data_IF_547718283564
#
_entry.id   IF_547718283564
#
_cell.length_a   1.000
_cell.length_b   1.000
_cell.length_c   1.000
_cell.angle_alpha   90.00
_cell.angle_beta   90.00
_cell.angle_gamma   90.00
#
_symmetry.space_group_name_H-M   'P 1'
#
loop_
_entity.id
_entity.type
_entity.pdbx_description
1 polymer ?
#
# COMPACT_ATOMS: atom_id res chain seq x y z
N UNK A 1 7.28 26.77 -38.70
CA UNK A 1 6.52 27.23 -37.73
C UNK A 1 6.75 27.70 -36.07
N UNK A 2 7.26 28.81 -36.03
CA UNK A 2 7.71 29.18 -34.71
C UNK A 2 6.97 28.67 -33.74
N UNK A 3 7.49 27.91 -32.83
CA UNK A 3 6.16 27.56 -31.33
C UNK A 3 5.88 28.77 -30.52
N UNK A 4 5.13 29.57 -30.19
CA UNK A 4 5.01 30.07 -29.20
C UNK A 4 6.12 29.94 -28.00
N UNK A 5 7.08 30.98 -27.03
CA UNK A 5 7.58 31.04 -26.35
C UNK A 5 7.03 30.91 -25.05
N UNK A 6 5.20 31.18 -25.23
CA UNK A 6 4.67 31.15 -24.08
C UNK A 6 4.77 29.66 -22.99
N UNK A 7 5.00 28.98 -23.22
CA UNK A 7 5.22 27.33 -22.69
C UNK A 7 6.56 27.35 -22.04
N UNK A 8 7.47 28.06 -22.25
CA UNK A 8 8.87 27.98 -21.84
C UNK A 8 8.97 28.04 -20.56
N UNK A 9 9.61 26.64 -19.81
CA UNK A 9 9.54 26.57 -17.94
C UNK A 9 10.62 27.40 -18.03
N UNK A 10 10.53 28.46 -16.83
CA UNK A 10 11.47 29.35 -16.06
C UNK A 10 12.15 29.09 -14.89
N UNK A 11 13.24 28.28 -14.94
CA UNK A 11 13.79 27.43 -13.43
C UNK A 11 14.95 28.62 -13.07
N UNK A 12 15.20 29.79 -13.42
CA UNK A 12 15.73 31.11 -12.88
C UNK A 12 14.28 31.16 -12.02
N UNK A 13 13.35 31.56 -12.32
CA UNK A 13 11.87 32.11 -10.99
C UNK A 13 12.16 30.69 -9.92
N UNK A 14 13.14 29.75 -9.65
CA UNK A 14 13.20 28.89 -8.90
C UNK A 14 14.33 29.16 -7.81
N UNK A 15 15.33 29.85 -8.19
CA UNK A 15 16.87 29.71 -7.67
C UNK A 15 17.19 30.64 -7.86
N UNK A 16 17.11 31.80 -8.90
CA UNK A 16 17.57 33.10 -9.16
C UNK A 16 18.63 32.39 -10.28
N UNK A 17 18.91 31.85 -10.66
CA UNK A 17 20.30 31.32 -11.31
C UNK A 17 20.18 31.97 -13.04
N UNK A 18 20.52 31.82 -14.02
CA UNK A 18 20.52 31.78 -15.06
C UNK A 18 20.81 30.65 -15.85
N UNK A 19 19.64 30.25 -16.77
CA UNK A 19 19.85 28.81 -16.90
C UNK A 19 19.37 28.78 -18.41
N UNK A 20 19.75 27.88 -19.23
CA UNK A 20 19.65 28.01 -20.64
C UNK A 20 18.39 26.86 -20.32
N UNK A 21 17.65 27.52 -21.36
CA UNK A 21 16.10 26.71 -21.80
C UNK A 21 16.00 26.39 -23.13
N UNK A 22 16.00 25.27 -23.54
CA UNK A 22 16.04 24.07 -25.30
C UNK A 22 15.03 23.72 -25.33
N UNK A 23 13.92 23.79 -26.35
CA UNK A 23 13.22 23.03 -26.43
C UNK A 23 13.45 21.50 -27.18
N UNK A 24 13.07 20.54 -26.57
CA UNK A 24 12.88 18.83 -27.09
C UNK A 24 12.44 18.83 -28.55
N UNK A 25 12.91 17.60 -29.38
CA UNK A 25 11.91 16.88 -30.28
C UNK A 25 10.63 16.17 -29.51
N UNK A 26 9.24 16.08 -29.75
CA UNK A 26 8.78 15.09 -29.20
C UNK A 26 8.05 15.38 -27.48
N UNK A 27 6.71 15.28 -27.23
CA UNK A 27 6.47 15.29 -25.67
C UNK A 27 7.02 14.58 -24.47
N UNK A 28 7.79 13.56 -25.00
CA UNK A 28 8.23 12.30 -23.67
C UNK A 28 9.51 13.30 -23.71
N UNK A 29 10.14 14.09 -24.28
CA UNK A 29 11.57 14.61 -24.27
C UNK A 29 12.81 15.40 -22.95
N UNK A 30 12.31 15.15 -21.68
CA UNK A 30 13.36 15.61 -20.97
C UNK A 30 14.86 15.58 -20.72
N UNK A 31 15.29 16.42 -20.24
CA UNK A 31 16.62 16.41 -19.40
C UNK A 31 17.01 17.39 -18.42
N UNK A 32 17.44 17.63 -17.51
CA UNK A 32 17.62 18.41 -16.81
C UNK A 32 19.51 18.63 -16.33
N UNK A 33 20.28 19.82 -16.64
CA UNK A 33 21.97 19.18 -15.56
C UNK A 33 21.49 20.50 -15.22
N UNK A 34 21.86 20.33 -13.65
CA UNK A 34 21.57 21.14 -12.68
C UNK A 34 23.05 21.82 -12.00
N UNK A 35 24.14 21.31 -12.71
CA UNK A 35 25.63 21.85 -12.57
C UNK A 35 25.88 22.85 -13.75
N UNK A 36 25.47 22.63 -14.67
CA UNK A 36 25.46 23.62 -15.90
C UNK A 36 24.32 24.49 -15.77
N UNK A 37 22.99 24.44 -15.21
CA UNK A 37 22.46 25.16 -15.50
C UNK A 37 21.51 25.03 -16.36
N UNK A 38 21.80 23.72 -17.30
CA UNK A 38 20.89 23.44 -18.38
C UNK A 38 19.20 22.66 -18.56
N UNK A 39 18.49 22.88 -19.07
CA UNK A 39 17.00 22.50 -18.93
C UNK A 39 16.63 22.20 -20.50
N UNK A 40 16.11 21.14 -20.82
CA UNK A 40 15.80 21.07 -22.14
C UNK A 40 14.36 20.13 -22.14
N UNK A 41 13.48 20.47 -22.08
CA UNK A 41 12.04 20.56 -22.35
C UNK A 41 11.06 20.58 -23.45
N UNK A 42 9.96 19.61 -23.80
CA UNK A 42 9.27 20.06 -24.82
C UNK A 42 8.25 21.12 -24.66
N UNK A 43 7.82 21.78 -25.74
CA UNK A 43 7.12 23.17 -25.77
C UNK A 43 6.13 23.21 -26.39
N UNK A 44 5.36 22.09 -26.23
CA UNK A 44 4.25 21.77 -27.58
C UNK A 44 3.09 21.56 -26.31
N UNK A 45 1.82 22.44 -26.40
CA UNK A 45 0.68 22.49 -25.59
C UNK A 45 -0.12 21.10 -24.93
N UNK A 46 0.32 20.36 -24.85
CA UNK A 46 -0.08 18.91 -24.56
C UNK A 46 -0.01 18.54 -23.22
N UNK A 47 -0.82 17.65 -22.98
CA UNK A 47 -0.95 17.48 -20.62
C UNK A 47 0.64 16.58 -20.75
N UNK A 48 1.23 15.84 -21.34
CA UNK A 48 2.44 15.18 -21.60
C UNK A 48 3.51 16.01 -21.67
N UNK A 49 3.78 17.15 -22.31
CA UNK A 49 4.59 18.40 -22.26
C UNK A 49 4.78 19.38 -21.33
N UNK A 50 3.65 19.31 -20.88
CA UNK A 50 3.58 19.89 -19.37
C UNK A 50 3.85 19.18 -18.39
N UNK A 51 3.57 17.79 -18.34
CA UNK A 51 3.85 16.67 -17.65
C UNK A 51 5.44 17.22 -17.18
N UNK A 52 6.54 16.79 -18.83
CA UNK A 52 7.95 16.95 -18.84
C UNK A 52 8.26 17.87 -18.34
N UNK A 53 7.68 19.08 -18.35
CA UNK A 53 8.11 20.36 -18.10
C UNK A 53 8.29 20.75 -16.53
N UNK A 54 7.21 20.69 -15.80
CA UNK A 54 7.12 20.13 -14.54
C UNK A 54 8.24 19.50 -13.66
N UNK A 55 8.48 17.77 -14.35
CA UNK A 55 9.51 16.92 -13.88
C UNK A 55 11.07 17.93 -13.95
N UNK A 56 11.41 18.03 -14.94
CA UNK A 56 12.48 18.91 -15.04
C UNK A 56 12.91 20.43 -14.64
N UNK A 57 11.00 21.10 -14.36
CA UNK A 57 11.61 22.07 -13.31
C UNK A 57 11.77 21.70 -12.07
N UNK A 58 11.41 20.50 -11.53
CA UNK A 58 11.52 20.06 -10.34
C UNK A 58 12.96 18.94 -9.63
N UNK A 59 13.28 18.65 -10.84
CA UNK A 59 14.63 18.09 -10.81
C UNK A 59 15.76 19.67 -10.33
N UNK A 60 15.80 21.16 -11.35
CA UNK A 60 16.62 22.40 -10.90
C UNK A 60 15.82 22.88 -9.80
N UNK A 61 15.45 22.39 -8.82
CA UNK A 61 14.90 22.66 -7.48
C UNK A 61 15.20 21.80 -6.38
N UNK A 62 14.94 20.53 -6.92
CA UNK A 62 15.33 19.54 -5.85
C UNK A 62 16.58 18.43 -6.09
N UNK A 63 17.22 18.34 -7.17
CA UNK A 63 18.36 17.85 -7.62
C UNK A 63 19.49 18.01 -7.05
N UNK A 64 20.47 17.32 -6.30
CA UNK A 64 21.75 18.18 -5.91
C UNK A 64 22.87 18.74 -7.43
N UNK A 65 23.15 19.95 -7.08
CA UNK A 65 24.24 20.24 -8.00
C UNK A 65 24.93 19.87 -8.04
N UNK A 66 25.50 18.45 -8.98
CA UNK A 66 26.66 17.34 -8.89
C UNK A 66 26.73 16.78 -9.80
N UNK A 67 27.97 16.64 -10.05
CA UNK A 67 27.95 15.86 -11.61
C UNK A 67 27.69 14.31 -11.31
N UNK A 68 26.60 13.57 -11.80
CA UNK A 68 26.14 12.43 -11.77
C UNK A 68 27.00 11.20 -11.62
N UNK A 69 28.15 11.14 -12.45
CA UNK A 69 29.12 10.27 -12.87
C UNK A 69 30.00 10.26 -11.37
N UNK A 70 30.24 11.70 -10.62
CA UNK A 70 30.87 11.53 -9.52
C UNK A 70 30.08 10.72 -8.19
N UNK A 71 28.78 10.74 -8.28
CA UNK A 71 27.72 10.07 -7.34
C UNK A 71 27.91 8.93 -7.71
N UNK A 72 27.72 8.16 -8.77
CA UNK A 72 27.72 7.07 -9.03
C UNK A 72 29.15 6.23 -8.61
N UNK A 73 30.35 6.80 -8.77
CA UNK A 73 31.73 6.62 -8.20
C UNK A 73 31.52 6.26 -7.20
N UNK A 74 31.06 7.26 -6.19
CA UNK A 74 31.25 7.10 -5.06
C UNK A 74 30.78 6.30 -3.90
N UNK A 75 29.20 6.27 -4.67
CA UNK A 75 27.67 5.34 -3.60
C UNK A 75 28.05 4.49 -4.17
N UNK A 76 28.81 4.07 -5.38
CA UNK A 76 28.82 2.54 -5.92
C UNK A 76 27.11 1.89 -6.65
N UNK A 77 26.88 2.80 -7.35
CA UNK A 77 25.69 2.57 -8.16
C UNK A 77 25.89 2.48 -9.23
N UNK A 78 25.22 2.17 -10.36
CA UNK A 78 24.96 2.59 -12.12
C UNK A 78 24.28 3.58 -12.22
N UNK A 79 24.24 4.24 -13.33
CA UNK A 79 24.09 5.78 -13.75
C UNK A 79 22.63 5.40 -13.59
N UNK A 80 22.14 4.38 -14.39
CA UNK A 80 20.66 4.30 -14.29
C UNK A 80 19.87 4.13 -13.65
N UNK A 81 20.11 3.38 -12.18
CA UNK A 81 19.76 3.19 -11.00
C UNK A 81 19.63 4.53 -10.45
N UNK A 82 20.52 4.91 -10.72
CA UNK A 82 20.60 6.46 -9.90
C UNK A 82 19.59 7.79 -10.26
N UNK A 83 19.33 7.26 -11.80
CA UNK A 83 18.61 8.58 -12.81
C UNK A 83 16.96 7.58 -12.39
N UNK A 84 16.46 6.49 -12.90
CA UNK A 84 15.81 6.12 -12.46
C UNK A 84 14.90 6.13 -10.84
N UNK A 85 15.75 6.18 -9.95
CA UNK A 85 15.44 6.53 -8.47
C UNK A 85 15.53 7.76 -8.40
N UNK A 86 15.84 8.66 -9.37
CA UNK A 86 15.76 9.85 -8.82
C UNK A 86 14.86 10.68 -9.41
N UNK A 87 14.18 9.77 -10.59
CA UNK A 87 13.00 10.48 -11.55
C UNK A 87 11.84 10.06 -10.22
N UNK A 88 12.15 8.83 -9.67
CA UNK A 88 10.89 8.16 -8.81
C UNK A 88 10.49 9.45 -7.60
N UNK A 89 11.60 9.94 -7.56
CA UNK A 89 11.56 10.97 -6.25
C UNK A 89 10.99 12.07 -6.69
N UNK A 90 10.93 12.35 -7.72
CA UNK A 90 10.65 13.77 -8.78
C UNK A 90 9.01 13.42 -9.02
N UNK A 91 8.68 12.49 -9.42
CA UNK A 91 7.18 11.65 -9.52
C UNK A 91 6.59 11.48 -7.99
N UNK A 92 7.00 11.40 -6.82
CA UNK A 92 6.88 11.30 -5.87
C UNK A 92 6.25 13.16 -5.47
N UNK A 93 7.17 13.72 -5.45
CA UNK A 93 7.11 15.48 -5.46
C UNK A 93 6.03 15.96 -6.22
N UNK A 94 6.18 15.46 -7.38
CA UNK A 94 4.71 15.97 -8.20
C UNK A 94 3.72 15.26 -7.65
N UNK A 95 3.50 14.05 -7.72
CA UNK A 95 2.10 13.55 -7.49
C UNK A 95 1.53 13.99 -6.32
N UNK A 96 2.43 14.33 -4.76
CA UNK A 96 1.61 14.52 -4.03
C UNK A 96 1.57 16.01 -3.24
N UNK A 97 1.99 17.25 -5.06
CA UNK A 97 1.23 18.50 -5.20
C UNK A 97 0.43 18.66 -5.74
N UNK A 98 -0.20 17.39 -6.32
CA UNK A 98 -1.06 17.42 -7.35
C UNK A 98 -1.03 18.28 -8.80
N UNK A 99 0.19 18.12 -8.92
CA UNK A 99 0.92 18.78 -10.12
C UNK A 99 1.10 18.32 -11.41
N UNK A 100 0.55 16.69 -11.27
CA UNK A 100 0.61 15.84 -12.54
C UNK A 100 -0.70 14.96 -12.63
N UNK A 101 -1.12 15.31 -13.32
CA UNK A 101 -2.77 14.53 -13.92
C UNK A 101 -2.40 13.06 -13.93
N UNK A 102 -3.30 12.50 -13.81
CA UNK A 102 -2.91 10.94 -13.32
C UNK A 102 -3.27 10.29 -15.06
N UNK A 103 -3.74 11.27 -15.95
CA UNK A 103 -3.89 10.69 -17.66
C UNK A 103 -2.82 11.74 -18.58
N UNK A 104 -1.35 12.28 -17.37
CA UNK A 104 -0.31 13.22 -18.39
C UNK A 104 0.24 11.61 -19.10
N UNK A 105 0.52 10.75 -19.28
CA UNK A 105 0.93 9.80 -20.63
C UNK A 105 -0.35 8.92 -21.04
N UNK A 106 -0.64 8.87 -22.10
CA UNK A 106 -1.61 8.43 -23.04
C UNK A 106 -0.64 6.75 -23.40
N UNK A 107 -1.88 6.16 -23.76
CA UNK A 107 -1.48 4.99 -24.03
C UNK A 107 -0.88 4.79 -25.25
N UNK A 108 -0.49 5.17 -26.12
CA UNK A 108 0.30 5.28 -26.82
C UNK A 108 2.01 6.01 -26.79
N UNK A 109 1.81 6.66 -25.99
CA UNK A 109 3.18 7.12 -25.39
C UNK A 109 3.25 6.07 -24.43
N UNK A 110 2.71 5.08 -23.37
CA UNK A 110 3.43 4.09 -22.97
C UNK A 110 3.80 3.08 -23.68
N UNK A 111 3.20 2.98 -24.49
CA UNK A 111 3.66 1.80 -25.84
C UNK A 111 4.89 2.09 -25.91
N UNK A 112 5.30 3.54 -26.52
CA UNK A 112 6.83 4.11 -26.74
C UNK A 112 8.04 3.98 -25.72
N UNK A 113 7.24 4.30 -24.83
CA UNK A 113 8.20 3.83 -23.33
C UNK A 113 8.46 2.41 -22.94
N UNK A 114 7.61 1.58 -23.42
CA UNK A 114 7.97 0.39 -23.37
C UNK A 114 8.41 -0.59 -24.29
N UNK A 115 8.51 -0.20 -25.66
CA UNK A 115 9.12 -0.05 -26.77
C UNK A 115 11.14 0.51 -26.43
N UNK A 116 10.86 1.56 -26.11
CA UNK A 116 11.99 1.76 -26.23
C UNK A 116 12.81 1.27 -24.72
N UNK A 117 12.12 0.75 -23.79
CA UNK A 117 13.09 0.04 -22.36
C UNK A 117 13.65 -1.05 -23.28
N UNK A 118 13.42 -1.29 -24.03
CA UNK A 118 13.99 -2.95 -24.27
C UNK A 118 13.76 -3.93 -23.58
N UNK A 119 12.72 -4.71 -23.66
CA UNK A 119 12.29 -6.00 -22.68
C UNK A 119 13.23 -6.88 -21.44
N UNK A 120 14.17 -6.09 -21.48
CA UNK A 120 15.02 -6.96 -20.83
C UNK A 120 14.41 -6.95 -18.68
N UNK A 121 14.94 -7.37 -17.74
CA UNK A 121 13.68 -6.91 -16.51
C UNK A 121 14.45 -5.78 -15.84
N UNK A 122 15.44 -5.74 -15.99
CA UNK A 122 16.20 -4.55 -15.38
C UNK A 122 15.45 -3.27 -15.92
N UNK A 123 15.31 -2.90 -17.09
CA UNK A 123 15.05 -1.90 -17.93
C UNK A 123 13.43 -1.77 -17.63
N UNK A 124 12.67 -3.18 -17.88
CA UNK A 124 11.26 -2.76 -17.03
C UNK A 124 11.34 -2.27 -15.48
N UNK A 125 11.98 -2.90 -15.28
CA UNK A 125 11.91 -2.55 -13.70
C UNK A 125 12.13 -0.80 -13.89
N UNK A 126 13.42 -0.58 -14.33
CA UNK A 126 13.50 0.61 -14.21
C UNK A 126 12.49 1.83 -14.76
N UNK A 127 11.72 1.61 -16.03
CA UNK A 127 10.66 1.92 -16.75
C UNK A 127 9.56 1.87 -14.94
N UNK A 128 8.71 1.02 -14.92
CA UNK A 128 7.92 0.70 -13.90
C UNK A 128 8.19 1.53 -12.39
N UNK A 129 9.67 1.73 -11.85
CA UNK A 129 9.76 2.61 -11.01
C UNK A 129 9.66 4.13 -11.12
N UNK A 130 9.90 4.69 -12.31
CA UNK A 130 10.14 5.85 -12.47
C UNK A 130 8.43 6.53 -12.14
N UNK A 131 7.62 5.22 -12.56
CA UNK A 131 5.85 5.98 -12.28
C UNK A 131 5.51 5.66 -11.00
N UNK A 132 6.18 4.76 -10.68
CA UNK A 132 5.63 3.69 -9.51
C UNK A 132 5.01 4.71 -8.38
N UNK A 133 4.71 5.99 -8.53
CA UNK A 133 4.01 6.78 -7.39
C UNK A 133 2.40 7.19 -8.34
N UNK A 134 2.91 6.92 -9.50
CA UNK A 134 1.78 8.34 -10.66
C UNK A 134 0.82 6.48 -11.08
N UNK A 135 -0.18 6.18 -10.16
CA UNK A 135 -0.32 4.82 -10.35
C UNK A 135 -1.48 4.19 -11.19
N UNK A 136 -1.90 5.34 -12.05
CA UNK A 136 -2.59 5.17 -13.67
C UNK A 136 -1.73 4.75 -14.76
N UNK A 137 -0.15 6.11 -14.33
CA UNK A 137 0.82 5.76 -15.25
C UNK A 137 1.12 4.60 -14.96
N UNK A 138 1.54 3.85 -14.07
CA UNK A 138 2.22 2.80 -13.65
C UNK A 138 1.71 1.77 -14.48
N UNK A 139 -0.23 1.60 -14.01
CA UNK A 139 -0.91 0.62 -14.54
C UNK A 139 -1.21 1.04 -16.53
N UNK A 140 -0.99 1.52 -16.76
CA UNK A 140 -0.88 1.94 -18.55
C UNK A 140 0.53 1.42 -18.74
N UNK A 141 1.41 1.55 -17.95
CA UNK A 141 2.84 1.06 -18.83
C UNK A 141 3.27 -0.54 -18.66
N UNK A 142 2.34 -1.03 -17.29
CA UNK A 142 2.10 -2.67 -17.26
C UNK A 142 1.55 -3.50 -18.29
N UNK A 143 0.44 -2.59 -18.53
CA UNK A 143 -0.29 -2.81 -19.65
C UNK A 143 0.64 -2.91 -21.12
N UNK A 144 1.18 -1.87 -21.60
CA UNK A 144 1.91 -1.58 -22.32
C UNK A 144 3.00 -2.69 -22.74
N UNK A 145 4.24 -3.32 -21.48
CA UNK A 145 4.80 -4.04 -21.75
C UNK A 145 3.78 -5.58 -21.45
N UNK A 146 2.90 -5.83 -21.24
CA UNK A 146 1.78 -6.79 -21.99
C UNK A 146 1.64 -7.54 -23.42
N UNK A 147 1.24 -5.88 -23.65
CA UNK A 147 0.89 -6.12 -24.71
C UNK A 147 2.10 -5.92 -26.21
N UNK A 148 3.65 -5.78 -25.58
CA UNK A 148 4.75 -6.17 -26.32
C UNK A 148 4.99 -7.78 -25.76
N UNK A 149 4.24 -8.61 -25.18
CA UNK A 149 4.20 -9.74 -24.99
C UNK A 149 5.10 -10.11 -23.87
N UNK A 150 5.63 -9.36 -22.78
CA UNK A 150 5.96 -9.32 -21.05
C UNK A 150 4.69 -10.47 -20.71
N UNK A 151 5.25 -11.61 -20.24
CA UNK A 151 4.20 -12.28 -19.23
C UNK A 151 3.38 -10.88 -17.98
N UNK A 152 2.93 -11.32 -17.61
CA UNK A 152 2.10 -10.55 -16.43
C UNK A 152 2.60 -10.95 -15.38
N UNK A 153 2.89 -12.26 -14.80
CA UNK A 153 3.43 -13.22 -13.80
C UNK A 153 4.78 -12.03 -13.64
N UNK A 154 5.52 -12.25 -14.84
CA UNK A 154 6.84 -11.12 -14.95
C UNK A 154 6.93 -9.47 -14.41
N UNK A 155 6.01 -9.47 -15.05
CA UNK A 155 6.05 -7.94 -14.35
C UNK A 155 5.31 -8.01 -13.01
N UNK A 156 4.40 -8.51 -12.81
CA UNK A 156 4.13 -8.83 -10.84
C UNK A 156 4.97 -8.69 -10.01
N UNK A 157 6.18 -9.97 -10.10
CA UNK A 157 7.33 -9.85 -9.95
C UNK A 157 7.95 -8.92 -9.47
N UNK A 158 8.29 -8.32 -11.03
CA UNK A 158 8.98 -6.93 -10.75
C UNK A 158 8.67 -5.95 -10.11
N UNK A 159 7.32 -5.49 -10.16
CA UNK A 159 6.67 -5.00 -9.48
C UNK A 159 6.57 -5.08 -7.86
N UNK A 160 6.73 -6.35 -7.33
CA UNK A 160 6.53 -6.91 -6.14
C UNK A 160 8.22 -6.72 -5.60
N UNK A 161 8.98 -6.65 -6.53
CA UNK A 161 10.82 -6.08 -6.02
C UNK A 161 10.55 -5.10 -5.72
N UNK A 162 9.96 -4.21 -6.94
CA UNK A 162 10.27 -2.75 -6.67
C UNK A 162 10.07 -2.06 -5.62
N UNK A 163 8.34 -2.66 -5.49
CA UNK A 163 7.78 -2.33 -3.75
C UNK A 163 8.63 -2.63 -2.68
N UNK A 164 9.28 -3.23 -2.57
CA UNK A 164 10.25 -3.94 -1.29
C UNK A 164 11.35 -2.98 -1.27
N UNK A 165 11.97 -2.62 -2.68
CA UNK A 165 12.87 -1.54 -2.57
C UNK A 165 12.56 -0.08 -2.10
N UNK A 166 11.30 0.42 -2.48
CA UNK A 166 10.98 1.47 -2.43
C UNK A 166 10.65 1.74 -1.01
N UNK A 167 10.34 0.47 -0.25
CA UNK A 167 9.67 0.70 0.94
C UNK A 167 10.70 1.22 2.13
N UNK A 168 11.77 0.11 1.74
CA UNK A 168 13.11 0.09 2.38
C UNK A 168 13.74 1.45 2.66
N UNK A 169 13.85 2.03 1.38
CA UNK A 169 14.38 3.24 0.87
C UNK A 169 13.84 4.40 1.83
N UNK A 170 12.10 4.34 1.55
CA UNK A 170 11.35 5.04 2.52
C UNK A 170 11.60 5.02 4.02
N UNK A 171 11.82 4.19 4.36
CA UNK A 171 12.33 3.85 5.70
C UNK A 171 13.01 4.36 6.67
N UNK A 172 14.68 4.06 5.61
CA UNK A 172 15.55 4.63 5.45
C UNK A 172 15.98 5.96 5.96
N UNK A 173 14.71 7.06 5.01
CA UNK A 173 14.51 8.24 4.81
C UNK A 173 14.17 8.93 6.46
N UNK A 174 13.33 8.13 6.86
CA UNK A 174 12.17 8.84 7.69
C UNK A 174 12.78 9.35 8.94
N UNK A 175 12.83 10.37 9.80
CA UNK A 175 13.88 10.69 10.98
C UNK A 175 13.44 9.92 11.98
N UNK A 176 14.70 9.51 12.79
CA UNK A 176 14.62 8.90 13.63
C UNK A 176 13.97 8.72 14.96
N UNK A 177 13.62 10.29 15.58
CA UNK A 177 13.61 10.75 16.91
C UNK A 177 12.70 11.93 16.93
N UNK A 178 11.95 12.44 16.12
CA UNK A 178 10.65 13.38 16.19
C UNK A 178 9.51 13.40 16.51
N UNK A 179 8.93 13.06 17.35
CA UNK A 179 7.57 12.73 17.86
C UNK A 179 6.66 13.91 16.82
N UNK A 180 5.43 13.09 16.31
CA UNK A 180 4.52 13.71 16.47
C UNK A 180 4.18 14.88 15.11
N UNK A 181 4.52 15.10 14.21
CA UNK A 181 3.13 15.52 13.47
C UNK A 181 3.39 14.67 12.40
N UNK A 182 1.88 14.19 11.94
CA UNK A 182 1.44 13.80 10.32
C UNK A 182 1.82 15.15 9.43
N UNK A 183 2.34 14.94 8.63
CA UNK A 183 2.39 15.49 7.62
C UNK A 183 3.98 16.07 6.81
N UNK A 184 5.13 15.70 8.24
CA UNK A 184 6.65 15.87 7.45
C UNK A 184 7.27 15.42 6.85
N UNK A 185 6.48 15.24 5.21
CA UNK A 185 6.95 14.32 4.35
C UNK A 185 8.16 15.19 4.05
N UNK A 186 9.07 16.30 4.34
CA UNK A 186 10.21 17.16 3.92
C UNK A 186 11.05 16.75 3.08
N UNK A 187 11.13 15.04 2.87
CA UNK A 187 12.67 14.40 2.80
C UNK A 187 12.73 13.94 1.39
N UNK A 188 11.60 14.22 0.88
CA UNK A 188 11.23 13.95 -0.65
C UNK A 188 11.18 15.58 -0.85
N UNK A 189 11.26 16.21 -0.59
CA UNK A 189 11.26 17.81 -1.19
C UNK A 189 12.34 18.97 -1.26
N UNK A 190 13.36 18.12 -0.82
CA UNK A 190 14.97 18.85 -0.18
C UNK A 190 16.25 18.00 -1.17
N UNK A 191 17.31 18.44 -1.13
CA UNK A 191 17.94 18.54 -1.54
C UNK A 191 18.61 16.82 -0.84
N UNK A 192 18.87 17.25 0.65
CA UNK A 192 18.74 16.04 1.10
C UNK A 192 17.83 14.99 1.48
N UNK A 193 16.66 14.91 0.40
CA UNK A 193 16.21 13.69 -0.24
C UNK A 193 17.12 12.87 -0.94
N UNK A 194 17.99 13.61 -1.55
CA UNK A 194 18.58 12.65 -2.73
C UNK A 194 19.81 11.99 -1.82
N UNK A 195 20.32 11.62 -0.86
CA UNK A 195 21.00 11.28 -0.07
C UNK A 195 20.20 10.60 0.94
N UNK A 196 19.49 10.27 1.27
CA UNK A 196 18.22 9.71 2.19
C UNK A 196 17.59 8.55 1.21
N UNK A 197 17.46 8.80 0.15
CA UNK A 197 16.20 8.07 -0.65
C UNK A 197 16.80 7.72 -1.58
N UNK A 198 16.96 8.88 -2.55
CA UNK A 198 17.64 8.33 -4.46
C UNK A 198 18.52 7.48 -4.17
N UNK A 199 19.83 7.75 -2.98
CA UNK A 199 21.01 6.67 -2.90
C UNK A 199 20.58 5.41 -2.70
N UNK A 200 20.29 5.45 -1.48
CA UNK A 200 19.41 3.92 -0.59
C UNK A 200 18.80 3.41 -2.22
N UNK A 201 18.23 3.96 -2.36
CA UNK A 201 16.59 3.23 -3.26
C UNK A 201 17.78 2.73 -4.87
N UNK A 202 18.86 3.70 -5.47
CA UNK A 202 19.67 3.49 -6.00
C UNK A 202 20.50 1.99 -6.28
N UNK A 203 20.89 1.94 -4.62
CA UNK A 203 22.10 1.04 -4.30
C UNK A 203 20.97 -0.38 -4.36
N UNK A 204 19.33 -0.20 -3.59
CA UNK A 204 19.11 -1.44 -4.05
C UNK A 204 18.56 -2.19 -4.79
N UNK A 205 18.39 -0.91 -5.79
CA UNK A 205 17.87 -1.08 -7.39
C UNK A 205 18.73 -2.28 -8.04
N UNK A 206 20.44 -1.53 -7.86
CA UNK A 206 21.43 -2.49 -8.48
C UNK A 206 21.51 -3.89 -7.99
N UNK A 207 21.23 -3.96 -6.57
CA UNK A 207 21.54 -5.13 -6.12
C UNK A 207 20.49 -5.68 -6.42
N UNK A 208 18.87 -5.31 -6.56
CA UNK A 208 18.17 -6.54 -6.87
C UNK A 208 17.90 -6.18 -8.85
N UNK A 209 18.28 -5.96 -9.40
CA UNK A 209 18.20 -5.53 -10.66
C UNK A 209 19.74 -5.57 -11.60
N UNK A 210 20.58 -6.64 -11.62
CA UNK A 210 21.93 -6.26 -11.95
C UNK A 210 21.92 -6.01 -13.47
N UNK A 211 22.99 -5.26 -13.49
CA UNK A 211 23.32 -5.25 -14.76
C UNK A 211 24.12 -6.91 -15.71
N UNK A 212 23.27 -6.84 -17.00
CA UNK A 212 23.62 -8.20 -17.59
C UNK A 212 22.63 -9.54 -16.66
N UNK A 213 21.65 -9.52 -15.80
CA UNK A 213 20.96 -10.68 -15.75
C UNK A 213 20.35 -11.13 -16.62
N UNK A 214 20.50 -11.48 -17.97
CA UNK A 214 19.68 -12.83 -18.82
C UNK A 214 20.11 -14.06 -18.60
N UNK A 215 19.66 -14.52 -17.60
CA UNK A 215 19.17 -15.65 -17.38
C UNK A 215 20.75 -16.58 -16.50
N UNK A 216 20.12 -17.32 -15.59
CA UNK A 216 20.67 -18.91 -14.39
C UNK A 216 21.75 -18.25 -13.72
N UNK A 217 21.70 -19.10 -12.29
CA UNK A 217 21.68 -18.99 -11.24
C UNK A 217 23.31 -19.32 -11.52
N UNK A 218 23.98 -18.60 -10.12
CA UNK A 218 25.46 -19.30 -9.50
C UNK A 218 26.06 -18.73 -8.51
N UNK A 219 26.37 -18.95 -7.51
CA UNK A 219 26.62 -18.12 -6.39
C UNK A 219 28.15 -17.50 -5.95
N UNK A 220 28.91 -16.50 -5.77
CA UNK A 220 28.74 -16.68 -4.20
C UNK A 220 29.78 -15.33 -3.75
N UNK A 221 29.80 -15.27 -2.50
CA UNK A 221 31.03 -14.21 -1.61
C UNK A 221 30.31 -12.77 -1.58
N UNK A 222 30.03 -11.75 -0.92
CA UNK A 222 30.61 -12.00 0.44
C UNK A 222 29.67 -11.30 1.91
N UNK A 223 29.01 -12.05 2.56
CA UNK A 223 28.46 -12.15 3.79
C UNK A 223 28.71 -11.59 4.78
N UNK A 224 28.26 -10.95 6.03
CA UNK A 224 28.19 -11.12 7.35
C UNK A 224 27.10 -10.20 8.25
N UNK A 225 26.73 -9.32 7.74
CA UNK A 225 25.86 -8.17 8.54
C UNK A 225 24.36 -8.25 7.91
N UNK A 226 24.29 -8.69 6.80
CA UNK A 226 22.95 -9.15 5.98
C UNK A 226 22.62 -10.15 6.21
N UNK A 227 23.27 -11.11 6.44
CA UNK A 227 22.92 -12.45 6.64
C UNK A 227 22.17 -12.71 7.85
N UNK A 228 22.37 -12.04 8.93
CA UNK A 228 21.41 -11.92 10.12
C UNK A 228 20.20 -11.82 9.76
N UNK A 229 19.82 -11.03 8.68
CA UNK A 229 18.36 -10.20 8.54
C UNK A 229 18.17 -11.85 8.08
N UNK A 230 18.71 -12.03 6.67
CA UNK A 230 18.21 -12.71 5.68
C UNK A 230 18.14 -14.02 6.19
N UNK A 231 19.05 -14.45 7.45
CA UNK A 231 18.84 -15.94 7.75
C UNK A 231 17.56 -15.67 9.13
N UNK A 232 17.12 -14.61 9.68
CA UNK A 232 15.99 -14.52 9.71
C UNK A 232 14.63 -14.72 9.22
N UNK A 233 14.85 -14.10 8.25
CA UNK A 233 13.80 -14.69 7.23
C UNK A 233 13.39 -16.23 6.61
N UNK A 234 14.90 -17.26 6.72
CA UNK A 234 15.23 -18.37 5.91
C UNK A 234 14.75 -18.34 7.19
N UNK A 235 14.86 -18.67 8.21
CA UNK A 235 14.29 -19.80 9.66
C UNK A 235 12.76 -19.85 9.41
N UNK A 236 11.97 -18.63 9.02
CA UNK A 236 11.00 -18.72 9.07
C UNK A 236 9.98 -19.55 8.10
N UNK A 237 10.72 -20.25 6.99
CA UNK A 237 10.63 -21.09 5.97
C UNK A 237 10.48 -22.82 6.69
N UNK A 238 10.21 -22.86 7.77
CA UNK A 238 9.57 -23.76 8.87
C UNK A 238 8.01 -23.86 8.98
N UNK A 239 7.64 -22.71 9.16
CA UNK A 239 6.18 -22.49 9.56
C UNK A 239 5.43 -21.62 8.45
N UNK A 240 4.91 -22.15 7.49
CA UNK A 240 4.17 -21.37 6.16
C UNK A 240 4.52 -19.82 5.97
N UNK A 241 3.51 -19.46 4.78
CA UNK A 241 4.25 -18.37 3.96
C UNK A 241 3.56 -17.24 5.23
N UNK A 242 2.87 -17.23 6.31
CA UNK A 242 2.25 -16.29 6.92
C UNK A 242 3.34 -15.70 8.24
N UNK A 243 3.39 -14.97 8.53
CA UNK A 243 3.92 -13.95 9.46
C UNK A 243 2.84 -13.89 11.33
N UNK A 244 3.68 -14.67 11.91
CA UNK A 244 2.96 -14.56 13.15
C UNK A 244 2.46 -13.51 13.75
N UNK A 245 1.21 -13.97 14.30
CA UNK A 245 0.27 -13.33 15.19
C UNK A 245 0.80 -12.95 16.96
N UNK A 246 1.02 -11.91 16.84
CA UNK A 246 1.99 -12.00 18.11
C UNK A 246 0.82 -11.91 19.37
N UNK A 247 -0.16 -11.23 19.20
CA UNK A 247 -1.10 -11.57 20.33
C UNK A 247 -2.69 -11.15 19.46
N UNK A 248 -3.65 -11.69 20.22
CA UNK A 248 -5.08 -11.11 20.00
C UNK A 248 -5.63 -10.29 21.36
N UNK A 249 -5.34 -8.77 20.90
CA UNK A 249 -5.41 -7.57 21.93
C UNK A 249 -7.05 -7.02 22.39
N UNK A 250 -7.27 -6.60 23.33
CA UNK A 250 -8.52 -6.70 23.58
C UNK A 250 -8.35 -5.36 24.43
N UNK A 251 -8.65 -3.85 23.82
CA UNK A 251 -8.57 -2.88 24.27
C UNK A 251 -9.34 -3.21 25.28
N UNK A 252 -9.80 -2.04 26.19
CA UNK A 252 -10.94 -1.14 26.80
C UNK A 252 -12.26 -1.25 26.26
N UNK A 253 -13.31 -2.01 26.58
CA UNK A 253 -14.54 -1.93 25.93
C UNK A 253 -15.68 -1.12 27.12
N UNK A 254 -15.27 0.12 26.96
CA UNK A 254 -15.80 1.02 28.03
C UNK A 254 -17.40 1.48 27.76
N UNK A 255 -17.40 1.46 26.24
CA UNK A 255 -18.60 2.19 25.99
C UNK A 255 -19.58 1.13 25.35
N UNK A 256 -21.03 1.14 26.25
CA UNK A 256 -21.78 -0.11 26.01
C UNK A 256 -22.72 0.79 24.54
N UNK A 257 -22.85 -0.24 23.85
CA UNK A 257 -23.60 -0.15 22.59
C UNK A 257 -25.11 -0.56 23.09
N UNK A 258 -26.16 0.99 22.61
CA UNK A 258 -27.16 0.52 22.55
C UNK A 258 -27.53 -0.58 20.98
N UNK A 259 -28.65 -1.51 21.13
CA UNK A 259 -28.97 -2.19 19.80
C UNK A 259 -30.31 -1.02 19.38
N UNK A 260 -29.86 -0.88 17.76
CA UNK A 260 -30.86 -0.01 17.05
C UNK A 260 -32.35 -0.39 17.45
N UNK A 261 -32.54 -1.77 17.60
CA UNK A 261 -33.43 -2.61 17.45
C UNK A 261 -34.13 -3.27 19.25
N UNK A 262 -34.41 -2.85 20.02
CA UNK A 262 -34.57 -3.50 21.24
C UNK A 262 -34.65 -5.34 20.42
N UNK A 263 -33.81 -6.00 21.65
CA UNK A 263 -34.68 -7.39 21.42
C UNK A 263 -35.53 -8.45 21.52
N UNK A 264 -36.05 -8.62 20.69
CA UNK A 264 -37.13 -9.23 20.64
C UNK A 264 -37.80 -9.93 22.41
N UNK A 265 -38.90 -9.79 22.47
CA UNK A 265 -39.24 -10.78 23.66
C UNK A 265 -39.86 -12.40 23.62
N UNK A 266 -39.50 -13.20 24.31
CA UNK A 266 -39.98 -14.59 24.20
C UNK A 266 -40.94 -14.70 25.26
N UNK A 267 -41.88 -15.33 24.92
CA UNK A 267 -42.96 -15.59 26.18
C UNK A 267 -42.69 -17.25 26.48
N UNK A 268 -42.63 -17.54 27.96
CA UNK A 268 -42.94 -18.45 28.14
C UNK A 268 -43.85 -18.57 29.14
N UNK A 269 -44.20 -19.74 29.43
CA UNK A 269 -45.48 -20.76 30.74
C UNK A 269 -44.99 -20.15 32.02
N UNK A 270 -43.49 -20.09 32.55
CA UNK A 270 -42.43 -20.24 33.58
C UNK A 270 -41.99 -18.87 33.99
N UNK A 271 -42.15 -17.74 35.01
CA UNK A 271 -41.20 -16.89 35.15
C UNK A 271 -41.61 -16.21 36.88
N UNK A 272 -40.91 -15.15 37.12
CA UNK A 272 -41.04 -14.48 38.21
C UNK A 272 -42.05 -13.68 38.22
N UNK A 273 -41.85 -12.91 36.62
CA UNK A 273 -42.93 -11.30 36.77
C UNK A 273 -43.94 -11.96 35.82
N UNK A 274 -44.87 -11.87 35.85
CA UNK A 274 -46.06 -12.11 34.40
C UNK A 274 -46.14 -10.66 33.54
N UNK A 275 -46.52 -10.73 32.56
CA UNK A 275 -46.39 -9.06 31.70
C UNK A 275 -47.33 -9.16 30.66
N UNK A 276 -47.69 -10.48 29.97
CA UNK A 276 -48.39 -10.63 28.63
C UNK A 276 -49.19 -11.56 29.35
N UNK A 277 -50.27 -10.82 30.25
CA UNK A 277 -51.22 -11.48 30.62
C UNK A 277 -52.53 -12.12 29.73
N UNK A 278 -52.46 -10.99 28.77
CA UNK A 278 -52.89 -11.48 27.61
C UNK A 278 -53.33 -12.62 26.87
N UNK A 279 -52.14 -12.96 26.99
CA UNK A 279 -51.49 -14.64 25.93
C UNK A 279 -52.32 -16.15 27.04
N UNK A 280 -52.85 -15.64 28.08
CA UNK A 280 -53.50 -16.75 29.73
C UNK A 280 -54.10 -17.65 29.01
N UNK A 281 -55.32 -16.96 27.93
CA UNK A 281 -56.79 -17.97 27.50
C UNK A 281 -55.83 -18.30 26.28
N UNK A 282 -55.22 -18.25 25.55
CA UNK A 282 -54.32 -18.31 24.57
C UNK A 282 -53.25 -19.20 24.04
N UNK A 283 -52.20 -19.07 25.30
CA UNK A 283 -51.36 -20.61 25.09
C UNK A 283 -50.42 -20.23 26.55
N UNK A 284 -50.80 -19.62 27.44
CA UNK A 284 -50.54 -19.36 28.79
C UNK A 284 -49.11 -19.18 29.05
N UNK A 285 -48.40 -18.47 28.02
CA UNK A 285 -47.36 -18.14 27.68
C UNK A 285 -47.20 -16.73 28.22
N UNK A 286 -47.30 -16.48 29.72
CA UNK A 286 -47.27 -15.32 29.92
C UNK A 286 -46.38 -14.51 30.31
N UNK A 287 -45.14 -15.01 31.01
CA UNK A 287 -43.81 -14.43 31.17
C UNK A 287 -42.94 -13.78 30.23
N UNK A 288 -42.72 -12.60 29.88
CA UNK A 288 -41.70 -12.29 28.72
C UNK A 288 -40.13 -12.23 29.10
N UNK A 289 -39.15 -13.26 28.40
CA UNK A 289 -37.78 -13.43 28.77
C UNK A 289 -37.53 -12.20 27.50
N UNK A 290 -35.82 -11.85 27.46
CA UNK A 290 -35.41 -11.54 26.49
C UNK A 290 -35.03 -12.26 25.46
N UNK A 291 -35.29 -11.95 24.49
CA UNK A 291 -34.58 -12.99 23.34
C UNK A 291 -33.27 -12.75 23.36
N UNK A 292 -31.87 -13.74 23.10
CA UNK A 292 -31.04 -13.66 22.88
C UNK A 292 -31.14 -13.74 21.49
N UNK A 293 -30.19 -12.29 21.67
CA UNK A 293 -29.96 -12.03 20.27
C UNK A 293 -28.71 -12.92 19.27
N UNK A 294 -28.99 -13.32 17.60
CA UNK A 294 -27.93 -14.10 17.49
C UNK A 294 -26.63 -13.28 17.11
N UNK A 295 -25.58 -13.62 18.00
CA UNK A 295 -24.51 -12.74 18.01
C UNK A 295 -23.71 -13.46 16.71
N UNK A 296 -22.65 -13.38 16.56
CA UNK A 296 -21.37 -13.46 15.40
C UNK A 296 -20.57 -12.74 15.41
N UNK A 297 -19.28 -13.23 14.06
CA UNK A 297 -18.13 -12.81 14.11
C UNK A 297 -17.93 -11.92 12.88
N UNK A 298 -17.00 -10.83 13.17
CA UNK A 298 -16.69 -10.13 11.96
C UNK A 298 -15.50 -9.83 12.44
N UNK A 299 -14.47 -9.72 10.89
CA UNK A 299 -12.94 -9.64 11.02
C UNK A 299 -12.76 -8.87 9.63
N UNK A 300 -12.30 -7.47 10.16
CA UNK A 300 -11.79 -6.56 9.10
C UNK A 300 -10.79 -6.80 9.10
N UNK A 301 -10.11 -6.95 7.66
CA UNK A 301 -8.78 -6.56 7.19
C UNK A 301 -8.34 -5.44 6.87
N UNK A 302 -8.04 -4.68 8.11
CA UNK A 302 -7.44 -2.88 7.95
C UNK A 302 -5.87 -2.92 7.39
N UNK A 303 -5.58 -3.55 6.40
CA UNK A 303 -4.33 -3.07 5.11
C UNK A 303 -4.65 -1.87 5.11
N UNK A 304 -3.25 -1.59 4.15
CA UNK A 304 -3.57 0.05 3.23
C UNK A 304 -4.82 0.16 2.47
N UNK A 305 -5.04 -1.09 1.96
CA UNK A 305 -6.15 -0.94 0.16
C UNK A 305 -7.40 -0.82 1.00
N UNK A 306 -7.58 -0.80 2.13
CA UNK A 306 -9.12 -1.07 3.32
C UNK A 306 -9.72 0.39 3.58
N UNK A 307 -8.50 1.21 3.48
CA UNK A 307 -8.31 2.67 4.43
C UNK A 307 -9.66 3.34 4.94
N UNK A 308 -9.95 2.28 6.03
CA UNK A 308 -11.11 2.86 7.14
C UNK A 308 -10.81 4.20 7.79
N UNK A 309 -12.09 4.99 7.24
CA UNK A 309 -12.54 6.30 8.53
C UNK A 309 -12.91 6.39 9.11
N UNK A 310 -12.75 6.71 10.14
CA UNK A 310 -12.99 6.61 11.66
C UNK A 310 -14.81 6.23 11.60
N UNK A 311 -15.03 6.78 10.68
CA UNK A 311 -16.63 7.05 10.74
C UNK A 311 -17.20 5.88 10.61
N UNK A 312 -16.43 4.88 9.48
CA UNK A 312 -16.48 3.23 9.16
C UNK A 312 -16.49 2.44 10.42
N UNK A 313 -15.22 2.63 11.15
CA UNK A 313 -15.32 2.02 12.52
C UNK A 313 -16.29 1.76 13.12
N UNK A 314 -16.55 2.91 13.55
CA UNK A 314 -17.82 3.36 14.02
C UNK A 314 -18.67 2.71 14.02
N UNK A 315 -19.72 3.26 12.64
CA UNK A 315 -20.68 2.59 12.16
C UNK A 315 -20.52 1.01 12.09
N UNK A 316 -19.37 0.05 11.98
CA UNK A 316 -19.57 -0.99 11.87
C UNK A 316 -19.31 -1.78 13.45
N UNK A 317 -19.32 -0.86 14.37
CA UNK A 317 -19.25 -1.29 16.43
C UNK A 317 -20.91 -0.69 16.02
N UNK A 318 -21.34 0.25 15.30
CA UNK A 318 -23.24 0.28 15.80
C UNK A 318 -24.13 -0.70 15.25
N UNK A 319 -23.63 -0.99 14.07
CA UNK A 319 -24.82 -1.86 13.01
C UNK A 319 -24.60 -3.04 13.50
N UNK A 320 -23.58 -3.66 14.25
CA UNK A 320 -23.51 -4.90 14.78
C UNK A 320 -23.70 -5.05 16.38
N UNK A 321 -24.33 -4.55 17.22
CA UNK A 321 -24.11 -4.40 18.32
C UNK A 321 -23.80 -6.17 19.24
N UNK A 322 -24.32 -6.86 18.86
CA UNK A 322 -24.44 -7.85 19.53
C UNK A 322 -22.97 -9.26 18.74
N UNK A 323 -22.62 -8.30 17.84
CA UNK A 323 -21.42 -9.37 17.01
C UNK A 323 -19.80 -9.09 17.99
N UNK A 324 -18.73 -10.35 17.98
CA UNK A 324 -17.80 -9.94 17.88
C UNK A 324 -16.93 -9.51 16.95
N UNK A 325 -16.53 -7.92 16.94
CA UNK A 325 -15.67 -7.20 16.01
C UNK A 325 -14.63 -6.88 16.34
N UNK A 326 -13.62 -8.00 15.39
CA UNK A 326 -11.92 -7.99 14.92
C UNK A 326 -11.51 -7.35 13.98
N UNK A 327 -10.56 -6.48 13.96
CA UNK A 327 -9.48 -5.66 13.56
C UNK A 327 -8.29 -6.86 12.88
N UNK A 328 -7.56 -6.71 11.93
CA UNK A 328 -6.61 -7.36 12.12
C UNK A 328 -4.80 -6.95 11.26
N UNK A 329 -4.25 -6.70 11.35
CA UNK A 329 -2.95 -6.11 10.27
C UNK A 329 -1.66 -6.60 10.77
N UNK A 330 -1.41 -6.81 9.75
CA UNK A 330 0.51 -6.93 9.69
C UNK A 330 1.28 -5.56 10.09
N UNK A 331 3.07 -6.04 10.42
CA UNK A 331 3.42 -4.62 9.89
C UNK A 331 4.60 -5.30 9.29
N UNK A 332 5.23 -5.36 8.04
CA UNK A 332 6.57 -5.53 7.67
C UNK A 332 7.52 -5.13 8.31
N UNK A 333 7.83 -4.03 8.88
CA UNK A 333 9.00 -3.73 9.81
C UNK A 333 9.10 -4.76 10.51
N UNK A 334 7.89 -4.85 11.74
CA UNK A 334 8.37 -6.19 12.55
C UNK A 334 7.83 -7.88 12.62
N UNK A 335 7.95 -7.98 10.98
CA UNK A 335 7.79 -9.50 10.50
C UNK A 335 6.54 -10.22 11.12
N UNK A 336 5.50 -9.40 11.88
CA UNK A 336 4.21 -10.18 13.02
C UNK A 336 2.91 -9.14 12.55
N UNK A 337 1.87 -9.82 12.76
CA UNK A 337 0.81 -8.91 13.03
C UNK A 337 0.00 -9.20 14.22
N UNK A 338 -1.30 -8.08 14.55
CA UNK A 338 -2.25 -8.42 15.64
C UNK A 338 -3.45 -8.55 14.86
N UNK A 339 -4.64 -8.99 15.93
CA UNK A 339 -5.81 -9.40 15.93
C UNK A 339 -6.42 -8.09 17.45
N UNK A 340 -7.24 -7.20 16.80
CA UNK A 340 -7.56 -6.53 17.84
C UNK A 340 -9.35 -6.20 18.02
N UNK A 341 -9.78 -6.89 18.83
CA UNK A 341 -11.51 -7.13 19.50
C UNK A 341 -11.40 -5.45 19.91
N UNK A 342 -12.51 -4.88 18.70
CA UNK A 342 -12.56 -3.34 18.97
C UNK A 342 -14.06 -3.77 19.44
N UNK A 343 -15.25 -4.32 19.03
CA UNK A 343 -16.56 -4.85 19.99
C UNK A 343 -16.49 -6.36 20.53
N UNK A 344 -17.35 -6.50 21.61
CA UNK A 344 -17.44 -7.76 22.20
C UNK A 344 -18.50 -7.50 22.87
N UNK A 345 -19.80 -8.25 23.25
CA UNK A 345 -20.79 -8.66 24.22
C UNK A 345 -21.65 -7.53 24.36
N UNK A 346 -22.02 -6.69 23.35
CA UNK A 346 -22.30 -5.61 23.79
C UNK A 346 -21.80 -4.50 23.89
N UNK A 347 -20.25 -4.21 24.07
CA UNK A 347 -19.24 -3.19 24.22
C UNK A 347 -18.26 -2.44 23.54
N UNK A 348 -18.22 -1.78 23.23
CA UNK A 348 -16.87 -1.15 22.55
C UNK A 348 -15.84 -0.34 22.99
N UNK A 349 -14.53 -0.61 22.38
CA UNK A 349 -13.32 0.49 22.03
C UNK A 349 -13.67 1.30 21.67
N UNK A 350 -13.24 2.71 22.22
CA UNK A 350 -13.17 3.65 21.37
C UNK A 350 -12.45 3.61 19.94
N UNK A 351 -12.53 4.12 18.44
CA UNK A 351 -11.73 3.89 17.63
C UNK A 351 -10.35 4.69 17.42
N UNK A 352 -10.04 5.42 18.44
CA UNK A 352 -9.01 5.73 18.47
C UNK A 352 -8.13 4.47 19.22
N UNK A 353 -8.43 3.69 20.33
CA UNK A 353 -7.79 2.55 21.16
C UNK A 353 -7.46 1.49 20.00
N UNK A 354 -8.83 1.40 19.27
CA UNK A 354 -8.34 0.27 18.08
C UNK A 354 -7.39 0.82 16.89
N UNK A 355 -7.19 1.99 16.68
CA UNK A 355 -6.28 2.26 15.57
C UNK A 355 -5.25 2.18 16.40
N UNK A 356 -4.92 2.31 17.79
CA UNK A 356 -3.78 2.42 17.91
C UNK A 356 -3.24 1.46 18.80
N UNK A 357 -3.86 0.47 18.89
CA UNK A 357 -3.63 -1.10 18.77
C UNK A 357 -3.10 -1.84 17.54
N UNK A 358 -3.81 -1.18 16.64
CA UNK A 358 -2.77 -1.63 15.12
C UNK A 358 -1.90 -1.80 14.95
N UNK A 359 -0.68 -2.57 14.59
CA UNK A 359 0.74 -2.61 14.57
C UNK A 359 1.00 -2.30 13.05
N UNK A 360 0.52 -1.72 12.17
CA UNK A 360 0.78 -1.79 10.97
C UNK A 360 -0.50 -1.33 9.58
N UNK A 361 -0.27 -1.44 8.34
CA UNK A 361 -1.26 -1.48 7.11
C UNK A 361 -0.90 -2.72 6.34
N UNK A 362 -0.14 -3.68 6.99
CA UNK A 362 0.44 -4.89 5.69
C UNK A 362 -0.59 -5.70 6.02
N UNK A 363 -0.67 -7.01 4.47
CA UNK A 363 -1.37 -7.52 4.34
C UNK A 363 -0.19 -9.04 4.95
N UNK A 364 -0.21 -9.65 6.16
CA UNK A 364 1.29 -10.74 6.11
C UNK A 364 0.25 -11.41 7.44
N UNK A 365 -0.68 -11.45 7.83
CA UNK A 365 -1.37 -12.92 8.72
C UNK A 365 -2.73 -12.68 8.28
N UNK A 366 -2.96 -12.94 7.31
CA UNK A 366 -4.55 -12.98 6.71
C UNK A 366 -4.82 -14.51 6.48
N UNK A 367 -4.27 -15.71 6.82
CA UNK A 367 -4.30 -17.17 7.22
C UNK A 367 -4.48 -17.46 8.44
N UNK A 368 -3.40 -16.60 9.42
CA UNK A 368 -3.51 -16.58 10.81
C UNK A 368 -4.93 -16.05 11.23
N UNK A 369 -5.28 -15.39 10.83
CA UNK A 369 -6.75 -14.53 11.19
C UNK A 369 -7.96 -14.98 10.62
N UNK A 370 -7.77 -15.70 9.47
CA UNK A 370 -8.72 -16.38 9.41
C UNK A 370 -8.61 -17.48 9.87
N UNK A 371 -7.73 -17.89 10.07
CA UNK A 371 -7.56 -19.54 11.42
C UNK A 371 -8.26 -18.80 12.97
N UNK A 372 -8.17 -17.92 13.02
CA UNK A 372 -8.73 -17.25 14.02
C UNK A 372 -10.45 -17.25 14.25
N UNK A 373 -10.49 -17.04 13.11
CA UNK A 373 -12.17 -16.03 12.65
C UNK A 373 -12.38 -18.05 12.55
N UNK A 374 -12.09 -18.64 12.30
CA UNK A 374 -13.18 -20.01 11.76
C UNK A 374 -13.25 -20.73 13.58
N UNK A 375 -12.20 -20.40 14.46
CA UNK A 375 -12.57 -21.01 15.48
C UNK A 375 -13.92 -20.36 16.72
N UNK A 376 -14.18 -18.81 15.84
CA UNK A 376 -15.02 -18.06 16.43
C UNK A 376 -16.69 -18.69 16.46
N UNK A 377 -17.35 -18.37 17.06
CA UNK A 377 -19.37 -18.19 16.84
C UNK A 377 -19.61 -17.78 15.32
N UNK A 378 -20.68 -18.53 14.76
CA UNK A 378 -21.17 -17.89 13.95
C UNK A 378 -22.63 -17.21 13.71
N UNK A 379 -22.61 -16.44 12.44
CA UNK A 379 -22.09 -16.26 11.44
C UNK A 379 -20.91 -15.70 11.67
N UNK A 380 -19.81 -16.05 10.25
CA UNK A 380 -18.65 -15.14 10.69
C UNK A 380 -18.53 -14.51 8.98
N UNK A 381 -18.09 -13.78 9.53
CA UNK A 381 -17.99 -12.20 7.94
C UNK A 381 -16.61 -11.98 8.22
N UNK A 382 -15.58 -12.27 6.76
CA UNK A 382 -14.47 -11.59 6.64
C UNK A 382 -14.51 -10.11 5.40
N UNK A 383 -14.56 -9.31 6.17
CA UNK A 383 -14.47 -7.88 5.26
C UNK A 383 -12.91 -7.42 4.68
N UNK A 384 -12.96 -7.87 3.49
CA UNK A 384 -11.44 -7.47 2.90
C UNK A 384 -11.67 -7.58 1.43
N UNK A 385 -11.05 -6.83 0.61
CA UNK A 385 -10.92 -6.44 -1.18
C UNK A 385 -10.39 -7.91 -1.68
N UNK A 386 -9.91 -9.04 -0.67
CA UNK A 386 -8.94 -10.53 -1.11
C UNK A 386 -7.41 -10.06 -1.62
N UNK A 387 -7.12 -8.42 -1.44
CA UNK A 387 -5.28 -8.22 -1.60
C UNK A 387 -4.59 -9.01 -0.38
N UNK A 388 -4.89 -10.39 -0.48
CA UNK A 388 -4.15 -10.94 0.35
C UNK A 388 -2.44 -11.14 0.36
N UNK A 389 -1.97 -11.30 1.63
CA UNK A 389 -0.44 -11.26 1.62
C UNK A 389 0.16 -12.13 2.25
N UNK A 390 0.82 -12.75 1.93
CA UNK A 390 2.18 -13.49 2.43
C UNK A 390 3.17 -12.97 3.36
N UNK A 391 4.20 -13.49 3.59
CA UNK A 391 5.61 -13.36 3.78
C UNK A 391 6.42 -12.91 2.25
N UNK A 392 5.83 -13.76 1.81
CA UNK A 392 6.38 -14.66 0.42
C UNK A 392 5.94 -14.40 -0.92
N UNK A 393 4.59 -14.20 -0.64
CA UNK A 393 3.41 -13.79 -1.52
C UNK A 393 2.33 -13.32 -1.96
N UNK A 394 1.66 -12.09 -2.38
CA UNK A 394 0.61 -11.46 -2.60
C UNK A 394 -0.68 -11.35 -3.46
N UNK A 395 -1.65 -11.01 -3.56
CA UNK A 395 -2.19 -10.99 -4.46
C UNK A 395 -3.15 -11.80 -5.02
N UNK A 396 -4.71 -11.80 -5.82
CA UNK A 396 -5.49 -12.60 -5.99
C UNK A 396 -5.15 -13.60 -6.93
N UNK A 397 -4.85 -14.95 -6.73
CA UNK A 397 -4.82 -16.17 -7.07
C UNK A 397 -2.92 -16.70 -6.72
N UNK A 398 -2.26 -15.92 -5.21
CA UNK A 398 -1.47 -16.17 -4.93
C UNK A 398 -1.75 -17.73 -4.29
N UNK A 399 -0.86 -18.34 -3.90
CA UNK A 399 -0.60 -19.58 -2.38
C UNK A 399 -1.49 -19.70 -1.27
N UNK A 400 -0.82 -18.28 -1.18
CA UNK A 400 -1.96 -17.67 0.19
C UNK A 400 -3.24 -16.97 0.06
N UNK A 401 -3.38 -16.58 -1.17
CA UNK A 401 -5.26 -16.26 -1.52
C UNK A 401 -6.09 -17.65 -1.29
N UNK A 402 -5.12 -18.70 -2.10
CA UNK A 402 -5.74 -19.84 -2.70
C UNK A 402 -6.15 -20.01 -0.97
N UNK A 403 -5.15 -20.14 -0.08
CA UNK A 403 -4.82 -20.84 1.34
C UNK A 403 -6.10 -20.07 2.37
N UNK A 404 -6.48 -19.14 1.96
CA UNK A 404 -7.62 -18.20 2.45
C UNK A 404 -8.75 -18.32 2.06
N UNK A 405 -9.08 -18.67 1.03
CA UNK A 405 -10.67 -19.08 0.18
C UNK A 405 -10.55 -20.55 0.71
N UNK A 406 -9.36 -21.50 0.88
CA UNK A 406 -10.00 -22.32 1.40
C UNK A 406 -10.38 -22.63 2.88
N UNK A 407 -9.76 -21.97 3.50
CA UNK A 407 -9.87 -21.35 5.19
C UNK A 407 -11.64 -21.08 4.95
N UNK A 408 -11.92 -19.84 4.29
CA UNK A 408 -12.98 -19.42 4.27
C UNK A 408 -14.20 -20.85 3.83
N UNK A 409 -13.80 -21.26 2.82
CA UNK A 409 -14.71 -22.08 1.95
C UNK A 409 -15.44 -23.28 3.35
N UNK A 410 -13.86 -23.74 4.12
CA UNK A 410 -14.10 -24.80 4.63
C UNK A 410 -15.13 -24.35 6.75
N UNK A 411 -14.60 -22.73 7.23
CA UNK A 411 -15.45 -22.59 8.25
C UNK A 411 -16.33 -21.73 8.04
N UNK A 412 -17.00 -22.27 6.39
CA UNK A 412 -18.72 -20.90 6.00
C UNK A 412 -18.18 -19.83 6.78
N UNK A 413 -17.42 -18.92 6.52
CA UNK A 413 -16.79 -17.94 6.33
C UNK A 413 -17.32 -16.88 5.16
N UNK A 414 -17.86 -16.01 5.40
CA UNK A 414 -18.91 -15.34 4.22
C UNK A 414 -17.68 -13.85 4.05
N UNK A 415 -16.89 -13.65 3.12
CA UNK A 415 -16.35 -12.90 2.37
C UNK A 415 -17.41 -11.36 1.94
N UNK A 416 -16.82 -10.42 2.41
CA UNK A 416 -17.77 -9.26 2.18
C UNK A 416 -16.71 -8.19 1.65
N UNK A 417 -16.30 -7.46 0.39
CA UNK A 417 -15.75 -7.00 -0.66
C UNK A 417 -15.02 -5.60 0.42
N UNK A 418 -15.93 -4.78 1.31
CA UNK A 418 -16.33 -3.42 1.72
C UNK A 418 -17.21 -3.40 3.07
N UNK A 419 -17.63 -2.86 3.73
CA UNK A 419 -17.98 -2.51 4.55
C UNK A 419 -19.21 -2.21 4.52
N UNK A 420 -19.57 -1.27 3.10
CA UNK A 420 -20.69 -0.95 2.29
C UNK A 420 -21.61 -1.98 2.52
N UNK A 421 -21.10 -3.41 1.92
CA UNK A 421 -21.96 -3.99 1.34
C UNK A 421 -22.25 -5.04 3.06
N UNK A 422 -22.28 -5.11 4.15
CA UNK A 422 -22.24 -5.67 5.11
C UNK A 422 -23.67 -5.42 5.49
N UNK A 423 -24.55 -4.63 4.53
CA UNK A 423 -26.02 -4.11 4.60
C UNK A 423 -27.03 -5.12 4.33
N UNK A 424 -26.76 -6.35 3.57
CA UNK A 424 -27.74 -7.09 2.89
C UNK A 424 -28.33 -8.33 3.61
#
# INVERSE_FOLDING_TARGET
>A
MKIPDTNRPVPAAIDGRRWTVAGTPGDLAGATDTRKAVLHAPLADTPTARMVRNHELVHARITPRMAAATVCKRQRVSMEALQWSEDNRIGNFLWYREIVDADAITTAEADTIAQVCGGSERTIAGALLVHWFLGEQRARLSDAFERRGVDPVTIETIESRLESIVKAAAATAAPRRRRRRAGDRRIFDSVAGFKKYTVPLARAFDFEFPEGGGGEAGGTRRDHDTQAAAQRLRTVKATGSWAPVTDVFRPALDRAIKPRRAPGRRFADCGVIPSAVHRLPVDGSIFATKRKVKGGTVLCDASGSMDYCDEDIERLILDAPGATIAFYAGSSPRMSGRIVIGAAGGRAATVRDVRRALPGRDNLIDGPALRWLARQPGPRFWVSDEGVGGVTDFGRGSDSHAECVAICRAAGIKIIPRIGALRR
#
